data_IF_999515089644
#
_entry.id   IF_999515089644
#
_cell.length_a   1.000
_cell.length_b   1.000
_cell.length_c   1.000
_cell.angle_alpha   90.00
_cell.angle_beta   90.00
_cell.angle_gamma   90.00
#
_symmetry.space_group_name_H-M   'P 1'
#
loop_
_entity.id
_entity.type
_entity.pdbx_description
1 polymer ?
#
# COMPACT_ATOMS: atom_id res chain seq x y z
N UNK A 1 -23.32 -5.44 10.91
CA UNK A 1 -23.23 -4.55 12.69
C UNK A 1 -21.73 -4.72 12.42
N UNK A 2 -21.27 -3.13 11.38
CA UNK A 2 -19.78 -2.85 11.82
C UNK A 2 -19.40 -2.15 12.78
N UNK A 3 -18.31 -2.71 13.51
CA UNK A 3 -17.95 -1.95 14.42
C UNK A 3 -17.29 -1.20 14.55
N UNK A 4 -17.98 0.64 14.11
CA UNK A 4 -17.60 1.41 14.55
C UNK A 4 -17.65 1.59 16.22
N UNK A 5 -16.56 1.31 16.82
CA UNK A 5 -16.91 1.16 18.27
C UNK A 5 -16.81 2.08 18.89
N UNK A 6 -17.85 2.79 19.09
CA UNK A 6 -17.17 3.72 20.63
C UNK A 6 -16.93 3.06 22.06
N UNK A 7 -15.68 3.09 22.27
CA UNK A 7 -15.41 2.97 24.15
C UNK A 7 -16.18 3.01 25.21
N UNK A 8 -16.26 2.28 25.73
CA UNK A 8 -17.10 3.02 27.27
C UNK A 8 -16.05 3.80 28.32
N UNK A 9 -16.88 4.67 28.91
CA UNK A 9 -16.27 6.01 29.53
C UNK A 9 -15.63 4.91 30.75
N UNK A 10 -14.29 5.45 31.64
CA UNK A 10 -13.95 5.31 32.50
C UNK A 10 -13.17 6.79 32.98
N UNK A 11 -13.56 7.61 33.67
CA UNK A 11 -12.97 8.53 34.55
C UNK A 11 -11.52 8.89 35.25
N UNK A 12 -10.73 9.73 35.48
CA UNK A 12 -9.97 9.87 36.10
C UNK A 12 -8.84 11.14 35.11
N UNK A 13 -8.83 12.49 36.33
CA UNK A 13 -8.35 13.51 36.42
C UNK A 13 -6.50 13.02 36.96
N UNK A 14 -5.57 13.69 36.68
CA UNK A 14 -5.29 15.65 36.41
C UNK A 14 -3.69 15.68 35.60
N UNK A 15 -3.72 16.69 35.28
CA UNK A 15 -2.34 17.14 35.30
C UNK A 15 -0.67 17.60 35.20
N UNK A 16 -0.69 18.34 34.37
CA UNK A 16 0.13 19.24 33.91
C UNK A 16 2.17 18.86 34.18
N UNK A 17 2.98 18.90 33.76
CA UNK A 17 4.13 19.65 33.57
C UNK A 17 5.29 19.31 32.50
N UNK A 18 5.47 20.86 31.61
CA UNK A 18 6.86 20.59 31.14
C UNK A 18 7.84 21.55 32.46
N UNK A 19 9.23 21.15 31.93
CA UNK A 19 10.33 22.83 31.58
C UNK A 19 11.24 22.60 30.03
N UNK A 20 11.33 23.04 29.21
CA UNK A 20 12.47 23.64 28.71
C UNK A 20 14.08 23.31 28.55
N UNK A 21 14.79 24.29 27.91
CA UNK A 21 16.22 24.12 27.05
C UNK A 21 16.78 24.50 27.22
N UNK A 22 17.95 24.26 26.45
CA UNK A 22 19.68 24.78 26.57
C UNK A 22 20.73 24.88 27.41
N UNK A 23 21.81 25.04 26.94
CA UNK A 23 22.60 25.00 25.65
C UNK A 23 24.13 24.08 25.66
N UNK A 24 24.50 24.34 24.39
CA UNK A 24 25.97 24.55 23.45
C UNK A 24 26.76 25.64 24.58
N UNK A 25 28.37 25.80 24.62
CA UNK A 25 28.98 25.05 23.46
C UNK A 25 30.67 24.86 23.80
N UNK A 26 31.66 24.42 22.64
CA UNK A 26 32.50 25.04 22.46
C UNK A 26 33.34 24.44 21.18
N UNK A 27 33.59 24.97 20.03
CA UNK A 27 34.56 25.02 19.07
C UNK A 27 36.11 24.58 19.66
N UNK A 28 36.35 24.16 18.61
CA UNK A 28 37.76 24.51 17.78
C UNK A 28 38.15 23.98 16.69
N UNK A 29 39.41 24.39 15.53
CA UNK A 29 39.07 24.00 14.15
C UNK A 29 40.58 24.24 14.13
N UNK A 30 41.15 23.22 13.45
CA UNK A 30 42.71 23.54 13.26
C UNK A 30 42.84 21.96 12.09
N UNK A 31 43.50 22.73 10.70
CA UNK A 31 43.93 21.98 9.78
C UNK A 31 45.18 22.99 8.99
N UNK A 32 46.13 22.60 8.39
CA UNK A 32 46.00 20.94 7.15
C UNK A 32 47.90 20.93 6.78
N UNK A 33 47.67 19.77 6.06
CA UNK A 33 49.13 19.44 4.75
C UNK A 33 49.72 18.33 5.14
N UNK A 34 50.27 17.82 4.08
CA UNK A 34 50.39 15.86 3.51
C UNK A 34 51.71 16.17 3.43
N UNK A 35 52.08 14.65 2.68
CA UNK A 35 52.56 14.33 1.00
C UNK A 35 51.88 13.02 0.78
N UNK A 36 52.38 12.95 -0.44
CA UNK A 36 52.57 12.35 -1.55
C UNK A 36 52.63 10.59 -1.94
N UNK A 37 52.22 10.13 -3.08
CA UNK A 37 52.11 8.48 -3.61
C UNK A 37 53.71 8.62 -4.12
N UNK A 38 53.98 7.49 -4.73
CA UNK A 38 54.42 7.30 -5.99
C UNK A 38 53.64 6.00 -6.79
N UNK A 39 53.93 6.34 -8.28
CA UNK A 39 52.78 5.67 -8.89
C UNK A 39 53.38 3.73 -9.35
N UNK A 40 53.17 3.00 -10.02
CA UNK A 40 53.30 2.20 -11.48
C UNK A 40 52.72 1.57 -12.42
N UNK A 41 52.69 1.94 -13.29
CA UNK A 41 52.56 1.45 -14.57
C UNK A 41 52.48 -0.21 -14.65
N UNK A 42 51.86 -1.15 -15.64
CA UNK A 42 52.24 -0.57 -16.65
C UNK A 42 50.38 -2.09 -17.97
N UNK A 43 50.08 -1.38 -18.79
CA UNK A 43 48.79 -2.60 -19.15
C UNK A 43 49.75 -3.31 -20.04
N UNK A 44 49.04 -4.26 -21.52
CA UNK A 44 47.70 -4.18 -21.28
C UNK A 44 47.43 -5.95 -21.87
N UNK A 45 46.16 -6.19 -21.99
CA UNK A 45 45.50 -7.27 -22.68
C UNK A 45 44.35 -7.35 -23.96
N UNK A 46 44.48 -6.98 -25.10
CA UNK A 46 43.51 -6.88 -26.01
C UNK A 46 43.64 -8.01 -27.16
N UNK A 47 42.45 -8.93 -27.24
CA UNK A 47 42.20 -10.14 -27.66
C UNK A 47 41.14 -10.26 -27.43
N UNK A 48 39.68 -11.00 -28.08
CA UNK A 48 38.92 -10.64 -28.92
C UNK A 48 37.77 -11.44 -29.21
N UNK A 49 36.72 -10.47 -29.63
CA UNK A 49 35.77 -11.65 -30.56
C UNK A 49 34.72 -10.58 -30.91
N UNK A 50 34.83 -10.62 -32.55
CA UNK A 50 33.71 -10.36 -33.20
C UNK A 50 32.80 -11.00 -33.32
N UNK A 51 31.16 -9.87 -32.50
CA UNK A 51 30.02 -10.82 -32.62
C UNK A 51 28.80 -9.82 -33.16
N UNK A 52 28.14 -10.43 -34.97
CA UNK A 52 27.16 -10.71 -35.59
C UNK A 52 26.49 -9.20 -34.59
N UNK A 53 26.31 -8.28 -35.38
CA UNK A 53 24.64 -7.44 -35.99
C UNK A 53 23.79 -7.49 -34.77
N UNK A 54 24.00 -6.18 -34.14
CA UNK A 54 22.89 -5.54 -33.20
C UNK A 54 21.62 -5.44 -34.41
N UNK A 55 20.32 -6.25 -33.99
CA UNK A 55 19.11 -6.04 -34.81
C UNK A 55 18.54 -4.39 -34.50
N UNK A 56 18.37 -3.74 -35.84
CA UNK A 56 17.99 -2.70 -35.95
C UNK A 56 16.87 -3.03 -34.65
N UNK A 57 16.82 -1.73 -34.08
CA UNK A 57 15.53 -1.38 -32.73
C UNK A 57 15.17 -0.64 -33.55
N UNK A 58 13.49 -1.93 -34.11
CA UNK A 58 12.27 -1.45 -34.51
C UNK A 58 11.71 -0.39 -33.60
N UNK A 59 11.45 0.83 -34.52
CA UNK A 59 10.60 1.64 -33.34
C UNK A 59 9.24 0.70 -32.85
N UNK A 60 9.33 0.58 -31.54
CA UNK A 60 8.20 0.56 -30.49
C UNK A 60 7.36 1.59 -30.62
N UNK A 61 6.25 1.54 -31.08
CA UNK A 61 4.70 2.17 -30.85
C UNK A 61 4.71 3.01 -30.26
N UNK A 62 4.78 4.64 -30.18
CA UNK A 62 5.15 5.75 -29.40
C UNK A 62 3.84 6.31 -29.20
N UNK A 63 2.69 4.85 -28.51
CA UNK A 63 1.33 5.12 -28.47
C UNK A 63 0.69 4.92 -26.82
N UNK A 64 1.77 3.77 -26.42
CA UNK A 64 1.60 3.07 -25.19
C UNK A 64 1.99 3.82 -23.90
N UNK A 65 0.75 4.00 -22.80
CA UNK A 65 1.36 4.22 -21.53
C UNK A 65 2.74 3.64 -21.02
N UNK A 66 3.64 4.74 -20.56
CA UNK A 66 4.99 3.95 -20.12
C UNK A 66 4.55 3.58 -18.72
N UNK A 67 3.79 4.20 -17.91
CA UNK A 67 3.15 3.98 -16.79
C UNK A 67 1.85 2.93 -16.96
N UNK A 68 1.02 2.30 -15.68
CA UNK A 68 0.20 1.69 -15.50
C UNK A 68 -0.48 2.88 -14.88
N UNK A 69 -1.96 2.77 -14.62
CA UNK A 69 -2.43 4.11 -13.79
C UNK A 69 -2.64 4.48 -12.47
N UNK A 70 -2.16 3.50 -11.64
CA UNK A 70 -1.60 3.59 -10.20
C UNK A 70 -0.44 3.99 -10.18
N UNK A 71 0.34 3.55 -10.43
CA UNK A 71 1.61 4.35 -10.81
C UNK A 71 1.57 5.68 -11.11
N UNK A 72 1.10 6.18 -12.53
CA UNK A 72 0.80 7.81 -12.90
C UNK A 72 0.53 8.30 -11.64
N UNK A 73 -0.68 8.02 -10.94
CA UNK A 73 -0.85 8.54 -9.32
C UNK A 73 0.21 8.52 -8.35
N UNK A 74 0.92 7.46 -7.94
CA UNK A 74 2.42 7.76 -7.17
C UNK A 74 3.38 8.74 -7.96
N UNK A 75 3.54 8.66 -9.55
CA UNK A 75 4.48 9.69 -9.98
C UNK A 75 3.83 10.94 -9.75
N UNK A 76 2.53 11.05 -9.63
CA UNK A 76 2.13 12.28 -9.35
C UNK A 76 2.59 12.91 -7.71
N UNK A 77 2.15 11.84 -7.13
CA UNK A 77 2.37 12.31 -5.59
C UNK A 77 3.49 12.76 -5.64
N UNK A 78 4.44 11.74 -5.82
CA UNK A 78 6.40 12.27 -5.62
C UNK A 78 6.72 13.81 -6.25
N UNK A 79 5.92 13.77 -7.56
CA UNK A 79 6.07 15.29 -8.14
C UNK A 79 5.65 16.28 -7.39
N UNK A 80 4.34 16.07 -6.47
CA UNK A 80 4.08 17.39 -5.98
C UNK A 80 4.77 17.02 -4.48
N UNK A 81 5.34 16.61 -3.76
CA UNK A 81 6.60 16.53 -3.01
C UNK A 81 7.79 17.02 -3.66
N UNK A 82 8.47 17.44 -4.76
CA UNK A 82 8.97 18.24 -4.89
C UNK A 82 8.59 19.56 -5.46
N UNK A 83 7.58 19.51 -5.65
CA UNK A 83 7.15 20.84 -6.27
C UNK A 83 7.38 22.15 -4.75
N UNK A 84 6.67 20.64 -3.57
CA UNK A 84 6.38 21.67 -2.42
C UNK A 84 7.94 21.73 -1.78
N UNK A 85 8.57 21.44 -2.36
CA UNK A 85 10.63 21.35 -1.43
C UNK A 85 10.66 20.80 -0.73
N UNK A 86 10.02 19.34 -0.80
CA UNK A 86 10.01 18.12 0.21
C UNK A 86 10.79 16.86 -1.22
N UNK A 87 11.43 16.86 -1.86
CA UNK A 87 11.71 15.68 -2.87
C UNK A 87 11.84 14.36 -1.94
N UNK A 88 11.46 13.36 -2.99
CA UNK A 88 12.12 11.77 -1.95
C UNK A 88 13.53 11.73 -2.83
N UNK A 89 14.27 11.95 -1.93
CA UNK A 89 16.08 11.90 -2.60
C UNK A 89 16.40 10.24 -2.80
N UNK A 90 15.99 9.45 -1.63
CA UNK A 90 16.60 7.89 -1.44
C UNK A 90 15.89 7.14 -2.29
N UNK A 91 16.58 6.33 -3.34
CA UNK A 91 16.33 5.34 -3.75
C UNK A 91 15.24 4.56 -3.33
N UNK A 92 15.61 4.15 -2.05
CA UNK A 92 14.95 3.35 -1.27
C UNK A 92 12.88 3.41 -0.84
N UNK A 93 13.42 5.08 -0.48
CA UNK A 93 11.90 5.62 -0.12
C UNK A 93 10.93 5.85 -1.06
N UNK A 94 11.60 5.83 -2.00
CA UNK A 94 10.60 6.15 -3.60
C UNK A 94 10.39 4.67 -3.99
N UNK A 95 10.81 3.15 -3.91
CA UNK A 95 10.59 2.13 -3.65
C UNK A 95 9.46 1.73 -3.32
N UNK A 96 10.16 1.83 -2.00
CA UNK A 96 9.12 1.43 -0.94
C UNK A 96 7.39 2.15 -1.38
N UNK A 97 7.47 3.37 -1.63
CA UNK A 97 6.27 4.39 -2.23
C UNK A 97 5.65 3.78 -3.14
N UNK A 98 6.44 3.29 -4.27
CA UNK A 98 6.23 2.03 -5.11
C UNK A 98 4.98 0.68 -5.21
N UNK A 99 6.22 0.32 -3.87
CA UNK A 99 6.01 -1.42 -3.42
C UNK A 99 4.51 -1.35 -2.56
N UNK A 100 4.12 -0.48 -1.61
CA UNK A 100 3.47 0.10 -0.90
C UNK A 100 2.01 0.20 -1.86
N UNK A 101 2.15 1.29 -3.35
CA UNK A 101 1.74 1.80 -4.17
C UNK A 101 0.73 0.45 -4.61
N UNK A 102 1.50 -0.41 -5.28
CA UNK A 102 1.77 -1.78 -5.93
C UNK A 102 0.53 -2.89 -5.09
N UNK A 103 0.88 -2.49 -3.61
CA UNK A 103 -0.09 -3.63 -2.76
C UNK A 103 -1.17 -2.94 -2.89
N UNK A 104 -1.36 -1.44 -2.53
CA UNK A 104 -2.95 -0.83 -2.35
C UNK A 104 -3.60 -0.96 -3.63
N UNK A 105 -3.59 -1.12 -4.78
CA UNK A 105 -3.66 -1.75 -6.51
C UNK A 105 -4.33 -2.99 -6.21
N UNK A 106 -3.21 -3.92 -5.81
CA UNK A 106 -3.65 -5.43 -5.62
C UNK A 106 -4.39 -5.60 -4.97
N UNK A 107 -4.79 -5.08 -3.75
CA UNK A 107 -5.62 -5.17 -2.66
C UNK A 107 -7.28 -4.31 -3.21
N UNK A 108 -7.25 -3.25 -4.33
CA UNK A 108 -8.36 -2.86 -5.32
C UNK A 108 -8.91 -4.08 -5.95
N UNK A 109 -7.71 -4.60 -7.20
CA UNK A 109 -7.70 -5.61 -7.78
C UNK A 109 -8.60 -7.10 -7.11
N UNK A 110 -8.49 -7.68 -6.05
CA UNK A 110 -9.16 -8.26 -5.25
C UNK A 110 -10.32 -7.98 -4.79
N UNK A 111 -10.87 -6.79 -4.04
CA UNK A 111 -11.82 -6.51 -4.21
C UNK A 111 -12.31 -5.59 -5.06
N UNK A 112 -12.89 -6.06 -5.83
CA UNK A 112 -13.47 -6.15 -7.06
C UNK A 112 -15.47 -6.19 -7.11
N UNK A 113 -15.60 -5.98 -6.04
CA UNK A 113 -16.84 -5.64 -5.49
C UNK A 113 -17.30 -4.56 -4.92
N UNK A 114 -15.78 -4.02 -4.32
CA UNK A 114 -15.62 -2.45 -4.02
C UNK A 114 -15.59 -2.34 -2.46
N UNK A 115 -15.71 -0.83 -1.99
CA UNK A 115 -14.89 -1.08 -0.57
C UNK A 115 -16.42 -0.87 0.42
N UNK A 116 -17.13 -1.24 -0.06
CA UNK A 116 -18.23 -1.86 0.91
C UNK A 116 -19.18 -0.65 1.26
N UNK A 117 -18.98 0.35 1.90
CA UNK A 117 -19.78 1.07 1.71
C UNK A 117 -19.67 2.89 1.57
N UNK A 118 -18.56 2.76 0.57
CA UNK A 118 -18.33 3.48 -0.11
C UNK A 118 -19.48 3.94 -1.05
N UNK A 119 -20.19 5.07 -1.27
CA UNK A 119 -21.22 5.93 -1.92
C UNK A 119 -21.47 5.18 -3.21
N UNK A 120 -19.80 5.76 -4.20
CA UNK A 120 -19.51 5.51 -5.26
C UNK A 120 -19.61 4.18 -5.48
N UNK A 121 -18.89 3.27 -4.94
CA UNK A 121 -19.11 1.87 -4.74
C UNK A 121 -20.66 1.36 -4.66
N UNK A 122 -21.45 1.70 -3.64
CA UNK A 122 -22.59 1.22 -3.92
C UNK A 122 -23.59 1.68 -5.25
N UNK A 123 -23.49 2.87 -5.80
CA UNK A 123 -24.17 3.17 -6.87
C UNK A 123 -23.32 2.28 -7.56
N UNK A 124 -22.29 1.78 -8.37
CA UNK A 124 -21.84 1.39 -9.46
C UNK A 124 -22.54 0.01 -9.83
N UNK A 125 -22.12 -0.63 -8.14
CA UNK A 125 -22.41 -2.04 -8.22
C UNK A 125 -24.03 -2.61 -7.71
N UNK A 126 -24.58 -1.09 -7.88
CA UNK A 126 -26.02 -1.71 -7.41
C UNK A 126 -26.71 -2.09 -6.16
N UNK A 127 -25.40 -1.99 -5.25
CA UNK A 127 -25.57 -2.17 -3.48
C UNK A 127 -24.73 -3.52 -3.09
N UNK A 128 -24.29 -4.15 -4.34
CA UNK A 128 -23.58 -5.07 -4.08
C UNK A 128 -22.25 -4.97 -3.15
N UNK A 129 -21.42 -3.60 -3.53
CA UNK A 129 -20.56 -3.58 -2.50
C UNK A 129 -21.17 -4.07 -1.19
N UNK A 130 -22.00 -3.55 -1.06
CA UNK A 130 -22.61 -3.67 0.81
C UNK A 130 -22.80 -5.03 0.79
N UNK A 131 -23.33 -5.77 0.25
CA UNK A 131 -24.38 -7.10 0.32
C UNK A 131 -22.74 -7.86 0.77
N UNK A 132 -21.85 -7.96 -0.25
CA UNK A 132 -20.32 -8.58 0.17
C UNK A 132 -19.74 -8.16 1.33
N UNK A 133 -19.65 -7.24 1.64
CA UNK A 133 -18.88 -6.87 2.76
C UNK A 133 -20.07 -7.11 4.07
N UNK A 134 -20.87 -7.14 3.69
CA UNK A 134 -21.82 -7.74 4.67
C UNK A 134 -21.65 -9.36 4.95
N UNK A 135 -21.68 -10.06 4.02
CA UNK A 135 -21.44 -10.99 3.88
C UNK A 135 -19.98 -11.95 4.70
N UNK A 136 -18.97 -10.69 4.26
CA UNK A 136 -17.76 -11.30 4.88
C UNK A 136 -17.58 -10.52 7.10
N UNK A 137 -18.48 -10.06 7.20
CA UNK A 137 -18.84 -9.67 8.40
C UNK A 137 -19.94 -10.80 9.31
N UNK A 138 -20.72 -11.99 8.30
CA UNK A 138 -21.36 -12.98 9.40
C UNK A 138 -20.42 -14.02 9.93
N UNK A 139 -19.20 -14.28 9.26
CA UNK A 139 -18.18 -15.32 10.02
C UNK A 139 -17.58 -14.40 11.71
N UNK A 140 -17.92 -13.32 11.75
CA UNK A 140 -17.53 -12.93 13.39
C UNK A 140 -18.58 -13.31 14.04
N UNK A 141 -19.53 -13.43 13.72
CA UNK A 141 -20.70 -14.44 14.93
C UNK A 141 -20.78 -15.79 14.67
N UNK A 142 -20.33 -16.27 13.32
CA UNK A 142 -20.07 -17.77 13.74
C UNK A 142 -18.77 -18.67 13.91
N UNK A 143 -17.86 -17.62 13.71
CA UNK A 143 -16.58 -18.49 14.01
C UNK A 143 -16.45 -18.02 15.87
N UNK A 144 -15.75 -19.31 17.11
CA UNK A 144 -15.84 -18.54 18.14
C UNK A 144 -14.45 -17.60 18.24
N UNK A 145 -13.91 -17.72 17.35
CA UNK A 145 -12.76 -16.33 16.98
C UNK A 145 -13.03 -15.32 16.46
N UNK A 146 -14.46 -14.67 17.42
CA UNK A 146 -15.13 -13.24 16.86
C UNK A 146 -14.28 -12.25 16.82
N UNK A 147 -12.78 -12.10 16.94
CA UNK A 147 -11.55 -11.00 16.43
C UNK A 147 -10.41 -11.60 15.86
N UNK A 148 -11.22 -13.11 15.27
CA UNK A 148 -9.32 -13.30 14.39
C UNK A 148 -9.47 -11.97 13.25
N UNK A 149 -8.59 -11.33 12.79
CA UNK A 149 -8.54 -10.60 11.69
C UNK A 149 -7.91 -11.25 10.51
N UNK A 150 -7.18 -12.31 10.60
CA UNK A 150 -7.34 -13.05 9.57
C UNK A 150 -8.60 -13.99 8.48
N UNK A 151 -9.09 -14.31 9.34
CA UNK A 151 -10.36 -14.60 8.91
C UNK A 151 -11.14 -13.72 8.17
N UNK A 152 -11.63 -12.25 8.75
CA UNK A 152 -12.11 -11.15 8.82
C UNK A 152 -11.56 -11.01 7.10
N UNK A 153 -10.10 -10.72 7.28
CA UNK A 153 -9.32 -10.58 5.66
C UNK A 153 -9.81 -11.58 4.54
N UNK A 154 -9.71 -13.14 5.22
CA UNK A 154 -9.46 -13.86 4.02
C UNK A 154 -11.13 -14.41 3.71
N UNK A 155 -12.50 -13.90 4.27
CA UNK A 155 -13.94 -13.42 4.09
C UNK A 155 -13.92 -12.25 3.38
N UNK A 156 -13.63 -11.18 3.51
CA UNK A 156 -13.22 -9.77 2.55
C UNK A 156 -12.91 -9.82 1.12
N UNK A 157 -11.64 -11.08 1.03
CA UNK A 157 -11.32 -11.73 -0.02
C UNK A 157 -11.78 -12.58 -1.07
N UNK A 158 -12.72 -13.63 -0.41
CA UNK A 158 -13.31 -14.70 -1.03
C UNK A 158 -15.01 -13.73 -1.43
N UNK A 159 -15.05 -12.92 -1.08
CA UNK A 159 -16.81 -12.44 -1.22
C UNK A 159 -15.95 -10.96 -2.30
N UNK A 160 -14.85 -10.80 -2.22
CA UNK A 160 -14.44 -9.64 -2.94
C UNK A 160 -14.69 -8.18 -2.91
N UNK A 161 -15.53 -7.94 -1.92
CA UNK A 161 -15.19 -6.53 -0.85
C UNK A 161 -14.97 -6.61 0.57
N UNK A 162 -14.41 -5.56 0.86
CA UNK A 162 -14.59 -4.67 2.36
C UNK A 162 -14.44 -3.54 2.88
N UNK A 163 -14.60 -3.31 3.98
CA UNK A 163 -15.06 -1.74 4.80
C UNK A 163 -13.48 -1.59 4.77
N UNK A 164 -13.23 -0.37 5.66
CA UNK A 164 -11.75 0.21 6.06
C UNK A 164 -11.16 -0.77 6.94
N UNK A 165 -11.34 -1.43 8.06
CA UNK A 165 -10.83 -2.61 8.48
C UNK A 165 -10.13 -3.85 7.56
N UNK A 166 -11.58 -3.96 7.13
CA UNK A 166 -11.24 -5.34 6.13
C UNK A 166 -9.61 -5.05 5.49
N UNK A 167 -9.78 -3.93 4.74
CA UNK A 167 -8.98 -3.31 3.34
C UNK A 167 -7.65 -3.20 4.52
N UNK A 168 -7.58 -2.53 5.58
CA UNK A 168 -6.04 -2.13 6.31
C UNK A 168 -5.66 -3.40 6.70
N UNK A 169 -6.46 -4.67 6.88
CA UNK A 169 -6.13 -6.09 7.20
C UNK A 169 -5.58 -6.54 6.02
N UNK A 170 -6.34 -6.73 5.31
CA UNK A 170 -5.30 -6.81 3.71
C UNK A 170 -4.36 -6.20 3.51
N UNK A 171 -3.80 -5.25 3.53
CA UNK A 171 -2.84 -4.62 3.50
C UNK A 171 -1.90 -4.89 4.31
N UNK A 172 -2.25 -4.35 5.43
CA UNK A 172 -0.93 -5.39 6.23
C UNK A 172 -0.51 -6.40 6.04
N UNK A 173 -1.30 -7.62 5.54
CA UNK A 173 -0.55 -8.93 5.96
C UNK A 173 -0.18 -8.99 4.18
N UNK A 174 -0.82 -8.41 3.07
CA UNK A 174 -0.12 -8.61 1.43
C UNK A 174 0.87 -7.67 1.42
N UNK A 175 0.91 -6.59 1.72
CA UNK A 175 2.56 -5.99 1.93
C UNK A 175 3.99 -6.83 2.51
N UNK A 176 3.93 -7.86 2.91
CA UNK A 176 4.52 -8.81 4.12
C UNK A 176 5.69 -9.11 2.43
N UNK A 177 5.43 -9.23 1.64
CA UNK A 177 6.48 -9.73 0.62
C UNK A 177 7.47 -8.46 0.24
N UNK A 178 7.15 -7.45 0.31
CA UNK A 178 7.74 -6.41 0.36
C UNK A 178 8.39 -5.49 1.56
N UNK A 179 7.89 -5.76 2.19
CA UNK A 179 9.06 -5.17 3.88
C UNK A 179 10.33 -5.30 3.73
N UNK A 180 10.86 -4.78 3.97
CA UNK A 180 12.40 -5.09 4.57
C UNK A 180 12.67 -5.98 5.81
N UNK A 181 13.86 -6.08 5.74
CA UNK A 181 14.56 -7.05 6.84
C UNK A 181 14.40 -5.68 7.97
N UNK A 182 13.69 -6.19 9.06
CA UNK A 182 13.81 -5.23 10.26
C UNK A 182 12.61 -3.79 10.37
N UNK A 183 11.72 -4.22 9.22
CA UNK A 183 10.79 -3.46 9.17
C UNK A 183 9.59 -3.99 9.28
N UNK A 184 8.50 -2.93 10.26
CA UNK A 184 7.65 -3.54 11.02
C UNK A 184 6.37 -2.40 10.13
N UNK A 185 4.99 -4.01 9.79
CA UNK A 185 3.58 -3.18 9.18
C UNK A 185 2.75 -3.50 10.59
N UNK A 186 2.11 -2.00 10.43
CA UNK A 186 1.01 -2.06 11.73
C UNK A 186 -0.55 -2.12 10.60
N UNK A 187 -1.48 -2.38 11.50
CA UNK A 187 -2.81 -2.15 11.56
C UNK A 187 -3.38 -0.95 12.25
N UNK A 188 -3.82 -0.31 12.12
CA UNK A 188 -3.79 1.45 13.08
C UNK A 188 -5.61 1.56 12.53
N UNK A 189 -5.71 1.83 14.25
CA UNK A 189 -6.98 2.29 13.98
C UNK A 189 -7.36 4.25 14.00
N UNK A 190 -8.00 5.10 13.92
CA UNK A 190 -7.98 6.33 14.28
C UNK A 190 -9.83 6.03 15.10
N UNK A 191 -9.78 6.93 16.25
CA UNK A 191 -10.88 6.68 16.62
C UNK A 191 -11.35 8.22 16.16
N UNK A 192 -10.40 9.31 16.22
CA UNK A 192 -11.06 10.52 16.11
C UNK A 192 -12.15 10.58 14.61
N UNK A 193 -11.55 9.58 13.42
CA UNK A 193 -12.01 9.19 12.26
C UNK A 193 -12.89 8.03 12.45
N UNK A 194 -12.60 7.27 13.33
CA UNK A 194 -13.95 5.88 12.92
C UNK A 194 -13.19 5.41 11.86
N UNK A 195 -11.51 4.95 11.76
CA UNK A 195 -10.78 4.39 10.38
C UNK A 195 -9.82 3.86 10.74
N UNK A 196 -9.74 3.03 10.24
CA UNK A 196 -8.12 1.77 9.47
C UNK A 196 -7.74 1.73 8.52
N UNK A 197 -6.42 1.82 8.74
CA UNK A 197 -5.13 1.96 7.76
C UNK A 197 -4.27 0.94 7.76
N UNK A 198 -3.36 0.28 6.95
CA UNK A 198 -1.94 0.23 6.99
C UNK A 198 -0.98 0.92 7.21
N UNK A 199 0.12 0.87 8.07
CA UNK A 199 0.73 1.63 7.92
C UNK A 199 2.79 0.71 8.17
N UNK A 200 3.32 1.19 6.99
CA UNK A 200 4.32 0.37 6.77
C UNK A 200 5.82 1.49 7.94
N UNK A 201 5.86 0.82 8.38
CA UNK A 201 7.39 1.58 9.34
C UNK A 201 8.95 0.76 8.54
N UNK A 202 9.46 1.56 7.64
CA UNK A 202 10.96 0.80 7.29
C UNK A 202 11.85 0.50 8.57
N UNK A 203 12.96 0.03 8.10
CA UNK A 203 13.73 -0.63 9.08
C UNK A 203 14.57 0.84 8.93
N UNK A 204 15.32 1.63 10.23
CA UNK A 204 15.60 2.43 10.97
C UNK A 204 14.59 3.14 12.72
N UNK A 205 16.01 3.53 13.37
CA UNK A 205 15.91 4.12 14.47
C UNK A 205 15.77 5.30 15.08
N UNK A 206 14.70 6.07 15.10
CA UNK A 206 14.35 7.85 15.42
C UNK A 206 13.74 8.05 14.42
N UNK A 207 14.44 8.42 13.08
CA UNK A 207 13.37 9.55 12.29
C UNK A 207 12.13 8.52 11.32
N UNK A 208 12.13 7.24 12.13
CA UNK A 208 11.19 6.23 11.02
C UNK A 208 9.49 6.49 11.08
N UNK A 209 9.17 7.63 11.74
CA UNK A 209 7.85 8.54 11.32
C UNK A 209 7.77 9.01 10.26
N UNK A 210 8.82 9.71 9.82
CA UNK A 210 9.39 10.25 8.39
C UNK A 210 9.11 9.63 7.49
N UNK A 211 9.18 8.95 7.43
CA UNK A 211 9.26 7.78 6.39
C UNK A 211 8.54 6.86 6.45
N UNK A 212 7.05 6.67 7.52
CA UNK A 212 6.29 5.67 7.76
C UNK A 212 5.29 5.91 6.13
N UNK A 213 4.94 4.46 5.91
CA UNK A 213 3.84 4.67 4.62
C UNK A 213 2.66 4.07 4.78
N UNK A 214 2.00 4.99 4.40
CA UNK A 214 0.12 4.80 4.23
C UNK A 214 0.23 3.72 3.69
N UNK A 215 -0.81 2.52 3.62
CA UNK A 215 -1.42 2.33 2.48
C UNK A 215 -2.86 1.74 3.07
N UNK A 216 -3.80 2.33 1.78
CA UNK A 216 -4.64 2.54 2.21
C UNK A 216 -5.60 2.63 1.07
N UNK A 217 -6.42 1.15 1.18
CA UNK A 217 -7.01 0.75 -0.45
C UNK A 217 -8.50 1.01 -0.68
N UNK A 218 -8.49 1.52 0.55
CA UNK A 218 -10.39 1.99 0.97
C UNK A 218 -10.49 3.50 0.93
N UNK A 219 -9.94 4.24 0.92
CA UNK A 219 -9.02 5.72 0.30
C UNK A 219 -8.80 5.69 -0.72
N UNK A 220 -9.12 6.74 -1.74
CA UNK A 220 -8.37 7.41 -2.84
C UNK A 220 -7.16 7.59 -2.75
N UNK A 221 -6.70 7.28 -4.35
CA UNK A 221 -4.95 7.69 -4.23
C UNK A 221 -4.18 6.98 -4.40
N UNK A 222 -2.30 7.12 -4.07
CA UNK A 222 -1.91 5.92 -3.82
C UNK A 222 -1.26 5.40 -2.61
N UNK A 223 0.01 5.00 -1.98
CA UNK A 223 0.72 4.71 -1.29
C UNK A 223 1.41 6.40 -0.67
N UNK A 224 1.01 6.93 0.17
CA UNK A 224 2.08 7.94 0.99
C UNK A 224 2.54 7.94 2.29
N UNK A 225 3.65 8.83 1.95
CA UNK A 225 4.43 9.04 3.76
C UNK A 225 3.14 9.70 4.73
N UNK A 226 3.08 9.18 6.16
CA UNK A 226 2.61 9.41 6.60
C UNK A 226 1.95 11.24 7.00
N UNK A 227 3.15 11.45 7.60
CA UNK A 227 3.19 13.11 7.23
C UNK A 227 2.47 14.01 6.34
N UNK A 228 2.41 13.36 5.20
CA UNK A 228 1.68 13.73 3.78
C UNK A 228 0.03 13.23 3.83
N UNK A 229 -0.34 12.56 4.80
CA UNK A 229 -1.68 11.83 4.43
C UNK A 229 -2.67 12.52 4.93
N UNK A 230 -3.97 12.31 5.28
CA UNK A 230 -4.97 13.21 6.26
C UNK A 230 -5.04 13.02 7.68
N UNK A 231 -4.20 11.70 8.01
CA UNK A 231 -3.89 11.27 9.28
C UNK A 231 -2.51 11.29 9.99
N UNK A 232 -1.74 12.49 9.75
CA UNK A 232 -0.85 13.36 10.10
C UNK A 232 -0.99 13.99 10.73
N UNK A 233 -2.25 14.74 11.63
CA UNK A 233 -2.22 15.48 12.58
C UNK A 233 -2.59 14.36 13.56
N UNK A 234 -3.52 13.14 13.44
CA UNK A 234 -4.00 12.50 14.30
C UNK A 234 -3.80 11.23 14.87
N UNK A 235 -2.26 11.22 14.35
CA UNK A 235 -1.33 9.81 14.47
C UNK A 235 -0.90 10.30 15.90
N UNK A 236 -0.62 9.28 16.29
CA UNK A 236 0.06 9.08 17.61
C UNK A 236 -1.07 10.06 18.80
N UNK A 237 -2.05 10.63 18.70
CA UNK A 237 -3.17 11.60 19.47
C UNK A 237 -4.38 10.75 19.69
N UNK A 238 -5.04 10.49 18.66
CA UNK A 238 -6.19 9.31 18.48
C UNK A 238 -6.27 7.89 18.02
N UNK A 239 -5.11 7.48 17.42
CA UNK A 239 -4.70 6.28 16.76
C UNK A 239 -4.20 5.10 18.07
N UNK A 240 -4.51 4.15 17.63
CA UNK A 240 -3.86 2.73 18.80
C UNK A 240 -3.55 1.83 17.63
N UNK A 241 -2.49 1.09 17.85
CA UNK A 241 -1.83 0.14 17.01
C UNK A 241 -2.93 -1.75 17.27
N UNK A 242 -4.01 -2.18 16.48
CA UNK A 242 -4.49 -3.46 16.91
C UNK A 242 -3.87 -4.74 16.31
N UNK A 243 -2.82 -4.62 15.39
CA UNK A 243 -2.02 -6.02 14.91
C UNK A 243 -0.69 -4.82 14.53
N UNK A 244 0.79 -5.81 15.03
CA UNK A 244 1.95 -5.11 14.49
C UNK A 244 2.79 -6.00 14.29
N UNK A 245 3.52 -6.42 13.19
CA UNK A 245 4.14 -7.74 12.34
C UNK A 245 5.46 -7.56 11.95
N UNK A 246 6.46 -7.70 12.13
CA UNK A 246 7.84 -7.82 11.69
C UNK A 246 7.74 -8.51 10.06
N UNK A 247 8.37 -8.34 9.54
CA UNK A 247 8.27 -9.37 8.19
C UNK A 247 7.73 -10.93 8.27
N UNK A 248 8.63 -11.63 9.27
CA UNK A 248 8.35 -13.06 9.30
C UNK A 248 6.29 -12.83 9.70
N UNK A 249 5.91 -12.28 10.84
CA UNK A 249 4.91 -12.31 11.40
C UNK A 249 3.62 -12.03 10.27
N UNK A 250 4.11 -11.27 9.47
CA UNK A 250 2.94 -10.42 8.42
C UNK A 250 3.17 -12.14 7.45
N UNK A 251 3.92 -12.40 6.83
CA UNK A 251 4.26 -13.52 6.07
C UNK A 251 3.31 -14.53 6.45
N UNK A 252 3.11 -14.98 7.90
CA UNK A 252 2.79 -15.75 8.32
C UNK A 252 1.27 -15.23 8.40
N UNK A 253 0.62 -14.20 8.65
CA UNK A 253 -0.44 -14.03 8.47
C UNK A 253 -1.07 -13.51 7.36
N UNK A 254 -0.25 -13.83 6.45
CA UNK A 254 -0.82 -13.72 4.65
C UNK A 254 -1.37 -15.17 4.71
N UNK A 255 -0.04 -16.19 5.06
CA UNK A 255 -0.22 -17.50 4.88
C UNK A 255 -1.65 -18.11 5.48
N UNK A 256 -2.06 -17.57 6.65
CA UNK A 256 -3.44 -17.98 7.46
C UNK A 256 -4.02 -17.25 6.35
N UNK A 257 -4.43 -16.29 6.22
CA UNK A 257 -4.87 -15.43 5.99
C UNK A 257 -5.70 -16.07 4.43
N UNK A 258 -4.46 -16.59 3.21
CA UNK A 258 -4.80 -17.68 2.01
C UNK A 258 -5.23 -18.38 2.99
N UNK A 259 -5.01 -19.06 3.33
CA UNK A 259 -5.71 -20.44 4.16
C UNK A 259 -7.02 -20.29 4.42
N UNK A 260 -7.86 -19.56 4.87
CA UNK A 260 -9.19 -19.06 5.35
C UNK A 260 -9.53 -18.95 4.13
N UNK A 261 -8.80 -18.05 3.14
CA UNK A 261 -9.81 -17.48 2.03
C UNK A 261 -10.32 -19.10 1.36
N UNK A 262 -9.36 -19.69 0.60
CA UNK A 262 -9.35 -20.88 0.05
C UNK A 262 -10.29 -21.73 0.93
N UNK A 263 -10.27 -21.95 2.40
CA UNK A 263 -11.56 -22.90 3.09
C UNK A 263 -13.00 -22.50 2.33
N UNK A 264 -13.25 -20.93 2.38
CA UNK A 264 -14.94 -19.74 2.18
C UNK A 264 -14.80 -20.22 0.63
N UNK A 265 -13.59 -20.29 -0.49
CA UNK A 265 -14.34 -20.99 -1.72
C UNK A 265 -14.38 -22.24 -2.34
N UNK A 266 -13.96 -23.38 -1.08
CA UNK A 266 -14.05 -24.31 -1.84
C UNK A 266 -15.18 -25.17 -1.19
N UNK A 267 -16.09 -25.71 -1.77
CA UNK A 267 -17.45 -25.92 -1.76
C UNK A 267 -17.48 -27.11 -1.39
N UNK A 268 -16.51 -27.67 -0.85
CA UNK A 268 -16.15 -29.09 0.47
C UNK A 268 -16.52 -28.52 1.64
N UNK A 269 -16.37 -27.35 2.30
CA UNK A 269 -16.08 -27.03 3.39
C UNK A 269 -17.35 -26.45 4.39
N UNK A 270 -17.10 -26.08 5.71
CA UNK A 270 -18.18 -25.54 6.71
C UNK A 270 -18.34 -24.21 5.87
N UNK A 271 -16.64 -23.61 5.87
CA UNK A 271 -16.92 -21.89 5.83
C UNK A 271 -17.89 -21.77 4.64
N UNK A 272 -17.50 -22.50 3.45
CA UNK A 272 -18.40 -22.05 1.98
C UNK A 272 -19.86 -22.30 2.37
N UNK A 273 -20.23 -23.56 3.14
CA UNK A 273 -21.99 -23.92 3.63
C UNK A 273 -22.21 -22.62 4.40
N UNK A 274 -21.19 -22.23 5.26
CA UNK A 274 -21.94 -21.11 6.16
C UNK A 274 -22.33 -20.06 5.17
N UNK A 275 -21.50 -19.23 4.26
CA UNK A 275 -21.23 -17.87 3.19
C UNK A 275 -22.77 -18.50 2.19
N UNK A 276 -22.76 -19.56 1.60
CA UNK A 276 -23.90 -19.61 1.05
C UNK A 276 -25.28 -19.63 1.67
N UNK A 277 -25.39 -20.36 2.86
CA UNK A 277 -26.60 -20.11 3.77
C UNK A 277 -27.11 -18.66 3.61
N UNK A 278 -25.83 -18.28 4.65
CA UNK A 278 -25.62 -16.46 4.76
C UNK A 278 -26.51 -15.93 3.70
N UNK A 279 -26.13 -16.50 2.16
CA UNK A 279 -26.24 -15.61 1.18
C UNK A 279 -27.52 -15.57 0.50
N UNK A 280 -28.06 -16.73 1.02
CA UNK A 280 -29.05 -17.62 0.61
C UNK A 280 -30.67 -16.97 1.16
N UNK A 281 -30.14 -16.60 2.28
CA UNK A 281 -31.49 -15.37 3.02
C UNK A 281 -31.02 -14.18 2.76
N UNK A 282 -30.15 -13.02 2.14
CA UNK A 282 -29.84 -11.89 1.91
C UNK A 282 -30.72 -11.47 0.52
N UNK A 283 -32.13 -11.21 0.32
CA UNK A 283 -32.91 -10.86 -0.33
C UNK A 283 -32.73 -9.54 -1.11
N UNK A 284 -32.56 -8.59 0.11
CA UNK A 284 -31.91 -7.36 -0.23
C UNK A 284 -30.75 -6.79 0.41
N UNK A 285 -29.70 -5.89 -0.36
CA UNK A 285 -28.82 -5.50 -0.32
C UNK A 285 -29.18 -4.90 1.64
N UNK A 286 -28.18 -5.12 2.45
CA UNK A 286 -27.95 -4.34 3.80
C UNK A 286 -27.85 -3.15 3.82
N UNK A 287 -28.27 -1.93 4.17
CA UNK A 287 -28.04 -0.84 3.91
C UNK A 287 -26.35 -0.85 5.38
N UNK A 288 -25.51 -0.43 4.70
CA UNK A 288 -24.35 -0.04 5.55
C UNK A 288 -25.22 1.28 6.59
N UNK A 289 -24.90 0.77 8.01
CA UNK A 289 -24.72 1.85 9.06
C UNK A 289 -24.37 3.11 8.66
N UNK A 290 -23.00 3.53 7.99
CA UNK A 290 -22.33 4.68 7.33
C UNK A 290 -22.30 4.35 6.05
N UNK A 291 -22.91 5.47 5.52
CA UNK A 291 -22.06 5.93 3.58
C UNK A 291 -21.25 6.46 3.40
N UNK A 292 -19.89 6.23 3.14
CA UNK A 292 -19.41 7.41 3.05
C UNK A 292 -19.12 8.10 2.02
N UNK A 293 -18.47 9.16 1.61
CA UNK A 293 -18.08 9.71 0.08
C UNK A 293 -16.71 9.62 0.43
N UNK A 294 -16.35 8.99 -1.26
CA UNK A 294 -14.81 9.07 -1.28
C UNK A 294 -13.84 10.03 -0.59
N UNK A 295 -12.66 9.67 -0.52
CA UNK A 295 -12.01 10.46 0.82
C UNK A 295 -10.56 9.82 -0.07
N UNK A 296 -9.98 11.14 -0.32
CA UNK A 296 -8.54 10.82 -0.44
C UNK A 296 -7.56 10.57 0.60
N UNK A 297 -6.48 10.26 0.16
CA UNK A 297 -5.18 9.62 1.03
C UNK A 297 -4.27 10.64 1.73
N UNK A 298 -4.10 11.75 0.60
CA UNK A 298 -3.47 12.66 0.80
C UNK A 298 -4.07 14.14 1.09
N UNK A 299 -3.36 14.76 2.10
CA UNK A 299 -3.91 16.15 2.46
C UNK A 299 -4.15 16.73 1.90
N UNK A 300 -4.86 17.46 1.74
CA UNK A 300 -5.35 18.64 1.08
C UNK A 300 -4.70 19.82 0.90
N UNK A 301 -3.91 20.16 1.60
CA UNK A 301 -2.44 21.08 1.86
C UNK A 301 -1.61 21.08 1.12
N UNK A 302 -1.55 19.63 0.82
CA UNK A 302 -0.03 19.31 -0.04
C UNK A 302 -0.93 19.16 -1.47
N UNK A 303 -1.87 18.75 -1.56
CA UNK A 303 -2.58 19.17 -3.03
C UNK A 303 -3.25 20.55 -3.04
N UNK A 304 -3.24 21.39 -2.80
CA UNK A 304 -3.62 22.48 -3.10
C UNK A 304 -1.94 23.70 -3.55
N UNK A 305 -0.83 23.42 -2.42
CA UNK A 305 0.31 23.73 -2.67
C UNK A 305 0.98 23.28 -4.45
N UNK A 306 0.53 21.69 -4.79
CA UNK A 306 1.23 21.60 -5.81
C UNK A 306 0.15 21.92 -6.84
N UNK A 307 -0.95 22.16 -6.80
CA UNK A 307 -1.53 23.14 -8.14
C UNK A 307 -1.34 24.31 -7.92
N UNK A 308 -1.09 24.88 -6.76
CA UNK A 308 -0.37 26.55 -7.28
C UNK A 308 1.21 26.59 -7.57
N UNK A 309 2.38 25.59 -7.58
CA UNK A 309 2.99 25.45 -7.97
C UNK A 309 3.16 25.00 -9.01
N UNK A 310 2.44 24.39 -9.65
CA UNK A 310 2.01 23.56 -10.88
C UNK A 310 1.80 25.00 -11.68
N UNK A 311 0.53 26.02 -11.12
CA UNK A 311 0.05 27.16 -12.12
C UNK A 311 1.33 28.25 -12.64
N UNK A 312 2.80 28.51 -11.61
CA UNK A 312 3.51 29.03 -11.43
C UNK A 312 4.67 29.16 -12.51
N UNK A 313 4.74 27.88 -12.95
CA UNK A 313 5.75 27.21 -13.90
C UNK A 313 5.26 27.45 -15.38
N UNK A 314 6.26 27.15 -16.16
CA UNK A 314 6.12 27.45 -17.49
C UNK A 314 5.66 26.19 -18.09
N UNK A 315 4.79 26.01 -18.71
CA UNK A 315 4.69 24.41 -19.91
C UNK A 315 5.67 24.08 -20.05
N UNK A 316 6.64 23.64 -20.39
CA UNK A 316 8.02 22.97 -20.83
C UNK A 316 8.46 22.54 -19.55
N UNK A 317 8.72 23.09 -18.70
CA UNK A 317 8.73 22.99 -17.11
C UNK A 317 8.68 22.02 -16.80
N UNK A 318 7.35 22.12 -16.73
CA UNK A 318 6.08 21.02 -16.16
C UNK A 318 5.87 20.01 -16.39
N UNK A 319 6.44 19.32 -18.06
CA UNK A 319 6.72 18.60 -19.02
C UNK A 319 7.75 17.47 -18.72
N UNK A 320 9.04 18.70 -18.33
CA UNK A 320 10.27 18.01 -17.59
C UNK A 320 10.40 17.52 -15.75
N UNK A 321 9.85 18.19 -15.75
CA UNK A 321 9.67 17.54 -14.05
C UNK A 321 8.75 16.21 -13.94
N UNK A 322 7.78 16.60 -15.07
CA UNK A 322 6.49 14.86 -15.00
C UNK A 322 7.31 14.06 -15.19
N UNK A 323 8.34 13.98 -16.38
CA UNK A 323 9.52 13.02 -16.93
C UNK A 323 10.16 12.72 -15.97
N UNK A 324 10.81 13.65 -15.60
CA UNK A 324 11.81 13.20 -14.70
C UNK A 324 11.41 12.47 -13.31
N UNK A 325 10.24 13.10 -12.83
CA UNK A 325 9.86 12.41 -11.52
C UNK A 325 9.02 10.93 -11.97
N UNK A 326 8.74 10.75 -13.45
CA UNK A 326 8.46 9.03 -13.61
C UNK A 326 10.03 8.37 -13.76
N UNK A 327 10.82 8.56 -14.09
CA UNK A 327 12.01 8.09 -14.34
C UNK A 327 12.32 7.87 -13.24
N UNK A 328 12.58 8.99 -11.84
CA UNK A 328 12.83 8.36 -10.71
C UNK A 328 12.81 7.59 -9.87
N UNK A 329 10.87 7.88 -10.45
CA UNK A 329 9.82 7.55 -8.90
C UNK A 329 10.12 5.32 -9.58
N UNK A 330 10.44 5.24 -10.89
CA UNK A 330 10.33 3.84 -11.29
C UNK A 330 11.65 3.44 -12.31
N UNK A 331 12.77 3.91 -11.66
CA UNK A 331 13.69 3.69 -12.60
C UNK A 331 14.23 3.22 -13.69
N UNK A 332 13.32 4.32 -14.54
CA UNK A 332 13.25 4.01 -15.91
C UNK A 332 14.36 4.60 -16.90
N UNK A 333 15.36 4.11 -17.89
CA UNK A 333 16.04 4.68 -18.68
C UNK A 333 16.40 5.89 -19.03
N UNK A 334 16.99 6.84 -19.20
CA UNK A 334 17.45 7.93 -19.05
C UNK A 334 17.37 8.23 -20.64
N UNK A 335 17.73 7.18 -21.41
CA UNK A 335 17.99 6.96 -22.89
C UNK A 335 16.11 6.85 -23.47
N UNK A 336 15.27 6.21 -22.64
CA UNK A 336 14.35 6.68 -23.07
C UNK A 336 12.83 7.42 -23.18
N UNK A 337 12.49 8.02 -24.10
CA UNK A 337 12.04 9.09 -23.77
C UNK A 337 10.45 8.50 -23.31
N UNK A 338 10.23 9.21 -21.56
CA UNK A 338 8.70 9.33 -21.24
C UNK A 338 7.79 9.76 -21.98
N UNK A 339 6.47 8.50 -22.96
CA UNK A 339 5.44 9.31 -23.37
C UNK A 339 4.87 10.39 -23.03
N UNK A 340 4.57 11.56 -24.30
CA UNK A 340 4.06 12.51 -23.93
C UNK A 340 2.53 12.39 -23.22
N UNK A 341 1.64 11.29 -23.68
CA UNK A 341 0.66 10.79 -22.37
C UNK A 341 0.95 10.67 -21.39
N UNK A 342 1.64 9.66 -21.02
CA UNK A 342 2.00 9.92 -19.60
C UNK A 342 2.48 10.66 -18.39
N UNK A 343 3.05 11.56 -19.09
CA UNK A 343 3.54 13.07 -18.77
C UNK A 343 2.50 13.50 -18.57
N UNK A 344 1.47 13.81 -19.29
CA UNK A 344 0.13 14.74 -19.50
C UNK A 344 -0.60 13.82 -18.54
N UNK A 345 -0.83 12.33 -18.33
CA UNK A 345 -1.46 11.57 -16.95
C UNK A 345 -0.75 12.52 -15.62
N UNK A 346 0.59 12.44 -15.42
CA UNK A 346 0.64 12.24 -14.50
C UNK A 346 1.05 14.13 -14.17
N UNK A 347 1.04 14.62 -14.93
CA UNK A 347 0.31 16.33 -14.41
C UNK A 347 -0.77 16.40 -14.28
N UNK A 348 -1.61 15.73 -14.98
CA UNK A 348 -3.21 15.85 -14.99
C UNK A 348 -3.73 15.51 -13.42
N UNK A 349 -3.30 14.33 -12.91
CA UNK A 349 -3.42 13.99 -11.71
C UNK A 349 -2.69 14.69 -10.80
N UNK A 350 -1.42 15.22 -10.36
CA UNK A 350 -0.78 16.03 -9.90
C UNK A 350 -1.65 17.60 -9.49
N UNK A 351 -2.49 17.51 -10.24
CA UNK A 351 -3.25 18.70 -10.27
C UNK A 351 -4.42 18.60 -9.50
N UNK A 352 -4.57 17.38 -8.81
CA UNK A 352 -5.84 17.00 -8.37
C UNK A 352 -5.42 15.64 -7.73
N UNK A 353 -4.79 16.16 -7.07
CA UNK A 353 -4.06 15.02 -5.77
C UNK A 353 -5.03 14.99 -4.25
N UNK A 354 -6.08 15.59 -4.30
CA UNK A 354 -7.34 15.43 -3.23
C UNK A 354 -8.54 15.01 -4.00
N UNK A 355 -8.32 14.63 -5.26
CA UNK A 355 -9.46 14.24 -6.23
C UNK A 355 -8.83 12.99 -7.03
N UNK A 356 -8.18 12.15 -6.65
CA UNK A 356 -7.75 11.29 -7.60
C UNK A 356 -8.58 9.83 -7.50
N UNK A 357 -9.55 9.62 -8.31
CA UNK A 357 -10.16 8.64 -8.80
C UNK A 357 -9.30 7.09 -8.81
N UNK A 358 -10.03 6.01 -8.36
CA UNK A 358 -9.77 4.94 -8.36
C UNK A 358 -8.84 4.65 -9.50
N UNK A 359 -8.11 4.07 -9.75
CA UNK A 359 -7.64 3.47 -10.71
C UNK A 359 -8.56 2.10 -11.65
N UNK A 360 -8.78 2.22 -12.67
CA UNK A 360 -9.55 1.25 -13.79
C UNK A 360 -9.11 -0.28 -12.77
N UNK A 361 -10.10 -0.69 -12.64
CA UNK A 361 -10.07 -2.36 -11.93
C UNK A 361 -10.21 -3.17 -13.60
N UNK A 362 -9.43 -2.84 -14.70
CA UNK A 362 -9.69 -3.67 -16.23
C UNK A 362 -9.16 -5.39 -15.10
N UNK A 363 -10.38 -6.26 -15.40
CA UNK A 363 -10.08 -7.42 -14.99
C UNK A 363 -10.36 -8.02 -16.79
N UNK A 364 -9.32 -7.77 -17.45
CA UNK A 364 -9.29 -8.58 -18.78
C UNK A 364 -8.33 -10.07 -18.28
N UNK A 365 -9.01 -11.36 -18.20
CA UNK A 365 -8.06 -12.50 -17.78
C UNK A 365 -7.55 -12.50 -19.16
N UNK A 366 -6.17 -12.44 -19.54
CA UNK A 366 -5.74 -12.51 -20.83
C UNK A 366 -5.42 -14.50 -20.26
N UNK A 367 -6.28 -14.71 -20.74
CA UNK A 367 -6.30 -16.65 -21.44
C UNK A 367 -5.09 -17.09 -21.15
N UNK A 368 -3.95 -16.51 -21.56
CA UNK A 368 -2.65 -17.11 -21.45
C UNK A 368 -2.11 -17.18 -20.22
N UNK A 369 -2.49 -16.55 -18.97
CA UNK A 369 -1.24 -16.32 -17.81
C UNK A 369 -1.92 -16.98 -17.04
N UNK A 370 -3.24 -18.02 -17.04
CA UNK A 370 -3.77 -18.92 -15.78
C UNK A 370 -3.19 -20.10 -15.96
N UNK A 371 -2.52 -20.53 -16.97
CA UNK A 371 -1.69 -21.76 -16.57
C UNK A 371 -0.35 -21.88 -16.47
N UNK A 372 0.54 -20.97 -16.29
CA UNK A 372 2.25 -21.03 -15.84
C UNK A 372 2.04 -20.54 -14.62
N UNK A 373 1.39 -19.51 -13.68
CA UNK A 373 1.55 -19.48 -12.20
C UNK A 373 0.87 -19.90 -11.63
N UNK A 374 -0.52 -20.65 -11.65
CA UNK A 374 -1.30 -22.13 -10.71
C UNK A 374 -0.13 -23.35 -10.66
N UNK A 375 0.49 -23.48 -11.89
CA UNK A 375 1.24 -25.32 -11.29
C UNK A 375 2.53 -24.96 -10.59
N UNK A 376 3.11 -23.63 -10.84
CA UNK A 376 4.02 -23.26 -9.18
C UNK A 376 3.52 -22.73 -8.59
N UNK A 377 2.46 -22.51 -8.13
CA UNK A 377 1.80 -21.95 -7.10
C UNK A 377 1.08 -22.88 -6.21
N UNK A 378 0.46 -24.20 -6.77
CA UNK A 378 0.13 -25.21 -6.23
C UNK A 378 0.77 -25.90 -5.81
N UNK A 379 2.26 -26.26 -6.34
CA UNK A 379 3.58 -27.56 -5.96
C UNK A 379 4.10 -27.07 -4.76
N UNK A 380 3.86 -25.59 -4.52
CA UNK A 380 4.53 -24.61 -2.91
C UNK A 380 3.11 -24.48 -2.36
N UNK A 381 2.09 -24.01 -2.24
CA UNK A 381 0.86 -24.28 -1.65
C UNK A 381 0.06 -25.44 -1.11
N UNK A 382 0.46 -26.80 -2.24
CA UNK A 382 0.32 -27.91 -1.69
C UNK A 382 1.45 -28.51 -0.53
N UNK A 383 2.42 -28.09 -0.28
CA UNK A 383 3.30 -28.52 0.97
C UNK A 383 2.99 -27.76 2.09
N UNK A 384 2.56 -26.32 1.86
CA UNK A 384 2.50 -25.39 3.11
C UNK A 384 0.72 -25.77 3.76
N UNK A 385 0.29 -25.93 2.84
CA UNK A 385 -0.94 -26.23 3.60
C UNK A 385 -1.37 -27.89 4.12
N UNK A 386 -0.47 -28.67 3.63
CA UNK A 386 -0.37 -29.77 4.03
C UNK A 386 0.23 -30.08 5.68
N UNK A 387 0.57 -29.07 6.40
CA UNK A 387 1.41 -29.06 7.29
C UNK A 387 0.36 -28.43 8.20
N UNK A 388 -0.62 -27.88 7.99
CA UNK A 388 -1.54 -26.92 8.60
C UNK A 388 -2.66 -27.83 8.61
N UNK A 389 -2.68 -28.75 7.91
CA UNK A 389 -4.33 -29.87 7.99
C UNK A 389 -4.02 -31.34 8.69
N UNK A 390 -2.34 -31.11 9.23
CA UNK A 390 -2.09 -32.36 10.27
C UNK A 390 -2.94 -31.58 11.64
N UNK A 391 -2.49 -31.12 12.13
CA UNK A 391 -2.58 -30.11 13.70
C UNK A 391 -2.01 -30.03 14.11
N UNK A 392 -0.53 -29.63 13.51
CA UNK A 392 0.55 -29.71 14.28
C UNK A 392 0.80 -27.77 14.56
N UNK A 393 0.78 -28.01 15.94
CA UNK A 393 1.40 -26.25 16.31
C UNK A 393 2.62 -26.19 16.98
N UNK A 394 3.01 -25.64 16.45
CA UNK A 394 4.38 -25.22 17.21
C UNK A 394 4.53 -24.83 18.55
N UNK A 395 5.28 -25.17 19.54
CA UNK A 395 5.27 -24.78 20.64
C UNK A 395 5.41 -23.33 20.89
N UNK A 396 4.47 -23.19 21.73
CA UNK A 396 4.82 -22.09 22.33
C UNK A 396 6.03 -21.79 23.43
N UNK A 397 6.78 -21.45 23.05
CA UNK A 397 7.90 -20.81 24.19
C UNK A 397 7.26 -19.89 24.94
N UNK A 398 6.80 -19.90 26.16
CA UNK A 398 6.46 -19.08 27.41
C UNK A 398 7.99 -18.65 27.49
N UNK A 399 8.28 -17.12 27.76
CA UNK A 399 9.08 -16.57 28.38
C UNK A 399 8.34 -15.98 29.80
N UNK A 400 9.23 -16.35 30.70
CA UNK A 400 8.96 -16.08 32.36
C UNK A 400 9.81 -13.86 32.16
#
# INVERSE_FOLDING_TARGET
MGLCISKPATSGSSVAASPERHPNPASEQLNPHPPSVPETSVSPSLQGLVTRGAPRARRGRSGKPTLQPHEVQQTAYQLGMRLSGRPIEDVRDRQRLADATATVHETRLALHHGRGNIEGDLRLSNGRSSTCSYLSYSFLSYWPGKHDISLMAGCALAVGAGNCDQNAAINTRRHAVRMEGGGQIMNVCDEACAHMYALYQPPGSAEAEDSAVVLDSWSDGPAVLLRDSGWAGTYGTSTYVIERFDKPGAIDALARTRALQAEIEDPQTEFHAHLRGVESVVRTPPVPRKIYASTPVIDPDLAERTRQRLQELAPRTRKALAADAARQAYGLDDAQPISPRTTAAILKDAARLDALGRPPLSWAPTSHTRLKRFVTSARTNARQAFWYGRGWRPPVRGTI
#
